data_IF_408278918222
#
_entry.id   IF_408278918222
#
_cell.length_a   1.000
_cell.length_b   1.000
_cell.length_c   1.000
_cell.angle_alpha   90.00
_cell.angle_beta   90.00
_cell.angle_gamma   90.00
#
_symmetry.space_group_name_H-M   'P 1'
#
loop_
_entity.id
_entity.type
_entity.pdbx_description
1 polymer ?
#
# COMPACT_ATOMS: atom_id res chain seq x y z
N UNK A 1 13.70 -4.87 3.02
CA UNK A 1 13.43 -4.53 2.05
C UNK A 1 14.66 -5.53 0.99
N UNK A 2 14.49 -6.92 1.25
CA UNK A 2 15.72 -7.46 0.18
C UNK A 2 15.15 -7.26 -1.63
N UNK A 3 15.52 -6.16 -2.24
CA UNK A 3 15.73 -6.62 -3.64
C UNK A 3 14.06 -5.94 -4.03
N UNK A 4 13.21 -5.45 -3.36
CA UNK A 4 11.95 -4.93 -3.92
C UNK A 4 10.59 -5.91 -3.64
N UNK A 5 11.21 -7.08 -2.97
CA UNK A 5 10.25 -8.18 -2.28
C UNK A 5 9.40 -7.53 -1.22
N UNK A 6 7.97 -7.17 -1.16
CA UNK A 6 7.18 -7.02 0.21
C UNK A 6 6.91 -7.97 0.51
N UNK A 7 6.71 -8.85 1.87
CA UNK A 7 6.71 -9.82 2.23
C UNK A 7 5.13 -9.58 2.67
N UNK A 8 4.05 -10.25 2.28
CA UNK A 8 2.73 -10.25 2.73
C UNK A 8 1.87 -11.75 3.33
N UNK A 9 1.29 -11.41 4.63
CA UNK A 9 0.20 -12.71 4.98
C UNK A 9 -1.03 -12.39 5.41
N UNK A 10 -1.90 -12.88 5.20
CA UNK A 10 -3.30 -13.02 5.74
C UNK A 10 -3.43 -12.32 6.92
N UNK A 11 -4.28 -11.36 7.55
CA UNK A 11 -4.59 -11.37 8.39
C UNK A 11 -3.28 -9.77 8.88
N UNK A 12 -2.44 -9.38 8.07
CA UNK A 12 -1.47 -8.66 8.02
C UNK A 12 -2.32 -7.24 8.13
N UNK A 13 -2.43 -6.03 8.55
CA UNK A 13 -3.06 -4.28 7.97
C UNK A 13 -1.59 -4.09 7.12
N UNK A 14 -2.96 -3.37 6.33
CA UNK A 14 -2.22 -2.62 4.96
C UNK A 14 -3.08 -1.32 5.00
N UNK A 15 -2.07 -0.58 4.07
CA UNK A 15 -2.22 0.51 3.13
C UNK A 15 -2.65 0.67 1.64
N UNK A 16 -3.67 1.07 1.29
CA UNK A 16 -3.59 0.87 -0.32
C UNK A 16 -2.94 1.97 -0.58
N UNK A 17 -1.81 2.26 -1.30
CA UNK A 17 -1.00 3.78 -1.97
C UNK A 17 -1.43 4.04 -3.35
N UNK A 18 -2.43 3.28 -4.05
CA UNK A 18 -2.76 4.05 -5.24
C UNK A 18 -4.32 4.17 -4.99
N UNK A 19 -5.03 5.42 -5.90
CA UNK A 19 -6.39 5.07 -6.25
C UNK A 19 -6.60 4.02 -7.14
N UNK A 20 -7.46 3.11 -6.98
CA UNK A 20 -7.64 1.90 -7.53
C UNK A 20 -9.09 2.46 -8.42
N UNK A 21 -10.25 2.65 -7.29
CA UNK A 21 -11.42 2.96 -7.37
C UNK A 21 -11.78 3.69 -6.47
N UNK A 22 -11.96 5.65 -6.64
CA UNK A 22 -12.51 6.59 -6.00
C UNK A 22 -13.76 6.40 -5.32
N UNK A 23 -15.04 6.19 -6.52
CA UNK A 23 -16.21 6.12 -6.38
C UNK A 23 -16.69 4.67 -5.62
N UNK A 24 -16.10 3.90 -5.44
CA UNK A 24 -15.67 2.39 -4.54
C UNK A 24 -15.14 2.38 -3.78
N UNK A 25 -14.86 3.70 -2.68
CA UNK A 25 -13.76 3.51 -1.31
C UNK A 25 -12.18 2.60 -1.56
N UNK A 26 -12.32 2.45 -2.75
CA UNK A 26 -10.62 1.57 -2.46
C UNK A 26 -9.43 3.09 -3.45
N UNK A 27 -8.88 3.49 -2.24
CA UNK A 27 -8.27 4.77 -2.40
C UNK A 27 -7.34 4.83 -1.89
N UNK A 28 -6.10 5.20 -2.21
CA UNK A 28 -4.67 5.77 -1.41
C UNK A 28 -4.94 6.50 0.08
N UNK A 29 -4.61 5.51 0.62
CA UNK A 29 -4.57 5.58 1.80
C UNK A 29 -5.81 5.10 2.90
N UNK A 30 -6.63 3.90 2.04
CA UNK A 30 -7.62 3.35 2.48
C UNK A 30 -6.66 2.45 3.48
N UNK A 31 -7.30 2.24 4.62
CA UNK A 31 -6.75 1.25 5.59
C UNK A 31 -7.60 0.07 5.74
N UNK A 32 -6.74 -1.17 5.09
CA UNK A 32 -7.44 -2.29 4.89
C UNK A 32 -6.90 -4.10 5.60
N UNK A 33 -7.17 -4.55 5.42
CA UNK A 33 -6.37 -6.18 5.68
C UNK A 33 -6.14 -7.43 4.97
N UNK A 34 -5.46 -7.40 4.78
CA UNK A 34 -5.02 -8.86 3.72
C UNK A 34 -5.66 -10.21 4.31
N UNK A 35 -6.34 -10.31 3.16
CA UNK A 35 -7.02 -11.32 3.42
C UNK A 35 -6.54 -13.18 3.05
N UNK A 36 -6.46 -12.44 1.14
CA UNK A 36 -5.33 -13.73 0.52
C UNK A 36 -4.59 -13.56 -0.17
N UNK A 37 -3.21 -14.09 -1.07
CA UNK A 37 -2.55 -13.87 -1.68
C UNK A 37 -2.07 -15.06 -2.86
N UNK A 38 -2.15 -14.36 -3.95
CA UNK A 38 -3.27 -15.31 -5.40
C UNK A 38 -1.77 -15.43 -6.16
N UNK A 39 -0.90 -16.04 -6.43
CA UNK A 39 0.57 -16.20 -6.94
C UNK A 39 -0.10 -16.94 -8.29
N UNK A 40 1.03 -16.69 -9.25
CA UNK A 40 0.98 -17.26 -10.78
C UNK A 40 2.99 -17.45 -10.54
N UNK A 41 2.85 -18.64 -11.41
CA UNK A 41 3.89 -19.61 -11.21
C UNK A 41 4.17 -18.97 -12.64
N UNK A 42 5.47 -17.96 -13.16
CA UNK A 42 5.96 -18.03 -14.13
C UNK A 42 7.67 -18.36 -14.37
N UNK A 43 8.43 -18.76 -14.98
CA UNK A 43 9.93 -19.39 -14.88
C UNK A 43 10.32 -19.64 -14.24
N UNK A 44 9.84 -20.51 -12.71
CA UNK A 44 10.08 -20.81 -12.27
C UNK A 44 9.92 -19.58 -10.83
N UNK A 45 9.74 -19.04 -11.12
CA UNK A 45 9.39 -17.37 -10.32
C UNK A 45 7.27 -17.57 -9.79
N UNK A 46 7.18 -16.93 -8.55
CA UNK A 46 6.06 -16.83 -7.78
C UNK A 46 5.73 -15.32 -8.02
N UNK A 47 4.64 -14.84 -8.74
CA UNK A 47 4.37 -13.65 -9.02
C UNK A 47 2.91 -13.46 -8.66
N UNK A 48 3.06 -12.73 -7.93
CA UNK A 48 1.83 -11.99 -7.66
C UNK A 48 0.72 -11.88 -8.76
N UNK A 49 -0.36 -11.94 -8.48
CA UNK A 49 -1.49 -12.37 -9.73
C UNK A 49 -2.26 -11.04 -9.32
N UNK A 50 -2.40 -11.23 -8.26
CA UNK A 50 -3.60 -10.24 -7.44
C UNK A 50 -3.24 -10.72 -5.67
N UNK A 51 -4.05 -9.52 -4.83
CA UNK A 51 -4.37 -9.77 -3.65
C UNK A 51 -5.48 -9.54 -2.93
N UNK A 52 -6.00 -10.39 -2.09
CA UNK A 52 -7.34 -10.09 -1.89
C UNK A 52 -7.57 -9.35 -0.42
N UNK A 53 -7.92 -8.32 -0.38
CA UNK A 53 -7.74 -6.89 0.78
C UNK A 53 -9.15 -7.31 1.21
N UNK A 54 -9.61 -6.66 2.59
CA UNK A 54 -10.59 -6.39 3.41
C UNK A 54 -10.73 -4.99 3.60
N UNK A 55 -11.47 -4.30 2.57
CA UNK A 55 -11.55 -2.85 2.86
C UNK A 55 -13.29 -2.60 3.40
N UNK A 56 -13.27 -2.23 5.03
CA UNK A 56 -14.50 -2.14 5.24
C UNK A 56 -14.64 -0.64 5.02
N UNK A 57 -14.36 0.55 4.10
CA UNK A 57 -15.26 1.52 3.57
C UNK A 57 -15.74 1.44 2.49
N UNK A 58 -14.88 0.04 1.34
CA UNK A 58 -15.31 -0.10 0.21
C UNK A 58 -16.94 -0.53 -0.28
N UNK A 59 -17.52 -0.02 -1.04
CA UNK A 59 -18.75 -0.47 -1.52
C UNK A 59 -18.37 -1.12 -2.74
N UNK A 60 -17.01 -1.95 -3.26
CA UNK A 60 -16.77 -2.78 -3.93
C UNK A 60 -16.51 -4.48 -3.33
N UNK A 61 -17.31 -5.13 -4.00
CA UNK A 61 -17.01 -6.36 -2.93
C UNK A 61 -16.99 -7.73 -3.58
N UNK A 62 -16.41 -8.76 -3.83
CA UNK A 62 -16.58 -10.25 -4.66
C UNK A 62 -17.98 -10.85 -4.80
N UNK A 63 -18.35 -11.03 -5.83
CA UNK A 63 -19.69 -11.93 -5.49
C UNK A 63 -19.74 -12.99 -4.67
N UNK A 64 -20.23 -13.18 -4.01
CA UNK A 64 -20.72 -14.08 -3.02
C UNK A 64 -20.12 -14.08 -1.70
N UNK A 65 -19.27 -12.76 -1.53
CA UNK A 65 -18.72 -12.19 -0.21
C UNK A 65 -19.40 -11.02 0.88
N UNK A 66 -19.75 -11.51 1.75
CA UNK A 66 -19.32 -10.42 3.03
C UNK A 66 -19.00 -9.38 4.01
N UNK A 67 -17.90 -9.86 3.35
CA UNK A 67 -16.64 -9.00 4.21
C UNK A 67 -16.03 -7.92 3.37
N UNK A 68 -16.88 -7.19 2.27
CA UNK A 68 -16.46 -6.32 1.47
C UNK A 68 -15.13 -6.40 1.24
N UNK A 69 -14.45 -7.78 0.82
CA UNK A 69 -13.10 -8.18 0.36
C UNK A 69 -13.16 -7.46 -1.64
N UNK A 70 -12.02 -6.85 -1.86
CA UNK A 70 -11.18 -6.40 -3.41
C UNK A 70 -10.55 -6.92 -3.44
N UNK A 71 -10.55 -7.25 -4.61
CA UNK A 71 -9.13 -8.21 -5.68
C UNK A 71 -8.19 -6.92 -5.77
N UNK A 72 -6.91 -6.72 -5.53
CA UNK A 72 -5.99 -5.94 -6.11
C UNK A 72 -5.05 -6.32 -6.99
N UNK A 73 -4.79 -5.98 -7.81
CA UNK A 73 -3.96 -6.39 -8.57
C UNK A 73 -2.47 -5.52 -8.78
N UNK A 74 -1.62 -5.69 -9.72
CA UNK A 74 -0.21 -5.31 -9.62
C UNK A 74 -0.54 -4.46 -10.57
N UNK A 75 0.12 -2.96 -10.31
CA UNK A 75 -0.04 -1.88 -11.12
C UNK A 75 1.16 -1.76 -11.77
N UNK A 76 1.66 -0.53 -13.11
CA UNK A 76 2.99 -0.53 -13.00
C UNK A 76 2.85 0.94 -12.22
N UNK A 77 4.21 0.96 -12.18
CA UNK A 77 5.05 2.18 -11.23
C UNK A 77 6.41 2.90 -12.18
N UNK A 78 5.67 3.94 -12.69
CA UNK A 78 7.02 4.38 -13.75
C UNK A 78 7.88 5.51 -12.98
N UNK A 79 9.11 5.77 -12.91
CA UNK A 79 10.12 6.68 -12.70
C UNK A 79 10.89 7.22 -13.15
N UNK A 80 11.27 8.40 -13.27
CA UNK A 80 12.85 8.60 -14.02
C UNK A 80 13.72 8.89 -13.02
N UNK A 81 15.15 7.92 -13.82
CA UNK A 81 16.71 7.80 -13.08
C UNK A 81 17.56 8.59 -13.84
N UNK A 82 18.13 9.31 -13.16
CA UNK A 82 18.99 10.11 -13.49
C UNK A 82 21.02 9.48 -13.48
N UNK A 83 21.17 8.81 -14.62
CA UNK A 83 22.70 8.12 -14.41
C UNK A 83 23.78 9.34 -15.11
N UNK A 84 24.59 8.98 -14.01
CA UNK A 84 26.13 9.91 -15.18
C UNK A 84 26.66 9.29 -16.31
N UNK A 85 26.54 7.91 -16.63
CA UNK A 85 26.72 7.48 -17.78
C UNK A 85 26.33 6.91 -18.83
N UNK A 86 24.15 7.13 -18.28
CA UNK A 86 23.62 6.51 -19.39
C UNK A 86 22.01 7.71 -19.51
N UNK A 87 22.83 9.02 -18.65
CA UNK A 87 21.34 10.01 -18.74
C UNK A 87 20.03 9.36 -17.95
N UNK A 88 19.14 10.12 -18.82
CA UNK A 88 17.80 9.76 -18.22
C UNK A 88 17.36 8.41 -18.17
N UNK A 89 17.14 7.88 -17.84
CA UNK A 89 16.62 6.06 -18.09
C UNK A 89 15.08 6.58 -17.30
N UNK A 90 14.27 5.33 -18.09
CA UNK A 90 13.12 5.28 -17.48
C UNK A 90 12.41 4.16 -16.93
N UNK A 91 12.29 3.94 -15.60
CA UNK A 91 12.21 2.38 -15.15
C UNK A 91 10.81 2.01 -15.22
N UNK A 92 10.21 1.26 -15.31
CA UNK A 92 8.79 0.47 -14.76
C UNK A 92 9.52 -0.47 -13.77
N UNK A 93 8.19 -0.72 -12.99
CA UNK A 93 8.02 -2.02 -11.99
C UNK A 93 6.63 -1.70 -11.76
N UNK A 94 6.15 -3.36 -11.98
CA UNK A 94 4.92 -3.90 -11.55
C UNK A 94 4.65 -4.16 -9.98
N UNK A 95 4.22 -3.59 -9.11
CA UNK A 95 3.65 -4.24 -8.07
C UNK A 95 2.32 -4.52 -7.30
N UNK A 96 1.81 -4.78 -6.78
CA UNK A 96 0.59 -4.69 -6.12
C UNK A 96 0.94 -3.12 -5.10
N UNK A 97 -0.09 -2.64 -5.19
CA UNK A 97 -0.06 -0.57 -4.93
C UNK A 97 -0.44 -0.94 -3.01
N UNK A 98 0.61 -1.35 -2.57
CA UNK A 98 -0.17 -1.71 -0.38
C UNK A 98 1.18 -1.58 -0.04
N UNK A 99 1.38 -1.04 1.07
CA UNK A 99 2.44 -1.21 2.26
C UNK A 99 1.81 -1.38 3.42
N UNK A 100 3.01 -2.12 4.00
CA UNK A 100 2.28 -2.07 5.61
C UNK A 100 1.90 -0.65 6.19
N UNK A 101 1.28 -1.25 7.44
CA UNK A 101 0.77 -0.13 8.12
C UNK A 101 0.76 -0.64 9.69
N UNK A 102 1.60 -1.32 9.98
CA UNK A 102 2.08 -1.42 11.73
C UNK A 102 3.34 -0.03 12.25
N UNK A 103 3.34 0.49 11.07
CA UNK A 103 4.34 1.63 11.16
C UNK A 103 4.71 2.38 9.68
N UNK A 104 4.16 3.97 9.90
CA UNK A 104 4.88 4.74 8.65
C UNK A 104 4.96 6.07 9.01
N UNK A 105 5.40 7.13 8.07
CA UNK A 105 5.89 8.17 8.46
C UNK A 105 4.96 9.34 8.87
N UNK A 106 5.01 10.55 9.46
CA UNK A 106 4.13 11.30 9.57
C UNK A 106 3.58 12.00 8.10
N UNK A 107 4.64 12.06 7.28
CA UNK A 107 4.50 12.04 5.69
C UNK A 107 3.27 11.73 4.79
N UNK A 108 3.21 10.31 5.79
CA UNK A 108 2.38 9.49 5.10
C UNK A 108 0.69 9.22 6.14
N UNK A 109 0.96 9.97 6.81
CA UNK A 109 -0.16 9.96 8.24
C UNK A 109 -0.86 11.33 7.52
N UNK A 110 -0.48 12.00 7.09
CA UNK A 110 -0.99 13.77 6.64
C UNK A 110 -2.26 13.39 5.92
N UNK A 111 -3.29 14.12 6.33
CA UNK A 111 -4.57 14.45 5.96
C UNK A 111 -5.54 13.03 6.08
N UNK A 112 -5.29 11.95 7.41
CA UNK A 112 -5.90 10.75 7.50
C UNK A 112 -6.44 10.78 9.11
N UNK A 113 -7.25 10.42 9.21
CA UNK A 113 -7.84 10.20 10.68
C UNK A 113 -7.45 8.42 11.23
N UNK A 114 -6.93 8.50 12.08
CA UNK A 114 -6.47 7.50 13.13
C UNK A 114 -7.25 7.37 14.55
N UNK A 115 -7.78 6.46 14.74
CA UNK A 115 -7.91 6.16 16.16
C UNK A 115 -7.56 6.47 16.78
N UNK A 116 -6.42 5.08 17.05
CA UNK A 116 -5.40 4.55 18.00
C UNK A 116 -4.18 4.76 17.16
N UNK A 117 -3.25 5.13 17.73
CA UNK A 117 -2.06 5.34 17.09
C UNK A 117 -0.55 5.73 18.61
N UNK A 118 0.36 5.30 18.10
CA UNK A 118 1.17 5.22 19.00
C UNK A 118 2.49 6.57 18.47
N UNK A 119 2.80 7.08 18.66
CA UNK A 119 3.62 8.35 17.86
C UNK A 119 5.24 8.73 18.56
N UNK A 120 6.29 8.77 17.91
CA UNK A 120 7.64 8.74 18.27
C UNK A 120 7.50 10.31 18.07
N UNK A 121 7.77 11.15 19.61
CA UNK A 121 7.83 12.31 19.45
C UNK A 121 9.44 13.07 19.29
N UNK A 122 9.95 11.59 19.90
CA UNK A 122 12.10 12.15 20.20
C UNK A 122 11.80 12.50 18.46
N UNK A 123 11.79 11.47 17.74
CA UNK A 123 12.46 11.18 16.42
C UNK A 123 11.67 12.66 15.46
N UNK A 124 10.78 13.44 15.89
CA UNK A 124 10.04 14.65 15.00
C UNK A 124 11.22 15.89 14.69
N UNK A 125 10.90 15.99 13.73
CA UNK A 125 12.69 17.03 12.91
C UNK A 125 11.45 18.35 13.20
N UNK A 126 10.30 18.60 13.95
CA UNK A 126 10.13 20.30 14.29
C UNK A 126 8.63 19.94 14.85
N UNK A 127 7.98 21.47 15.23
CA UNK A 127 7.19 21.67 15.58
C UNK A 127 5.98 21.08 14.39
N UNK A 128 5.73 21.29 13.64
CA UNK A 128 4.94 20.86 12.65
C UNK A 128 4.54 19.25 12.33
N UNK A 129 5.88 18.43 12.22
CA UNK A 129 5.74 17.34 12.05
C UNK A 129 5.06 16.78 13.47
N UNK A 130 5.60 16.94 15.03
CA UNK A 130 4.88 16.71 15.67
C UNK A 130 3.05 16.84 15.68
N UNK A 131 2.76 18.34 15.13
CA UNK A 131 1.63 18.85 15.01
C UNK A 131 0.49 17.62 14.30
N UNK A 132 1.08 16.95 13.34
CA UNK A 132 0.79 15.95 12.06
C UNK A 132 0.82 14.73 12.67
N UNK A 133 1.26 14.43 13.56
CA UNK A 133 0.97 13.08 14.24
C UNK A 133 0.64 13.24 15.43
N UNK A 134 -0.16 14.23 16.07
CA UNK A 134 -0.90 14.00 17.00
C UNK A 134 -2.58 14.48 16.30
N UNK A 135 -2.83 15.14 15.12
CA UNK A 135 -4.05 16.19 14.67
C UNK A 135 -4.74 14.41 14.28
#
# INVERSE_FOLDING_TARGET
DYLGCLPLFPGMPILITKNLSVTRKVVNGACSTMHDIIFCTSFYLFLHRCVYVAIPASTLQLPGEDTHIVAVFPQPYTFSYFSDHAGKLCITCRQVPVVWRWAFTDYKAQGTTLNKIIVDLVSARGVQHAYIMLS
#
